data_IF_597857947565
#
_entry.id   IF_597857947565
#
_cell.length_a   1.000
_cell.length_b   1.000
_cell.length_c   1.000
_cell.angle_alpha   90.00
_cell.angle_beta   90.00
_cell.angle_gamma   90.00
#
_symmetry.space_group_name_H-M   'P 1'
#
loop_
_entity.id
_entity.type
_entity.pdbx_description
1 polymer ?
#
# COMPACT_ATOMS: atom_id res chain seq x y z
N UNK A 1 13.36 -11.34 -0.30
CA UNK A 1 13.37 -10.48 1.11
C UNK A 1 11.55 -10.83 1.69
N UNK A 2 11.72 -10.53 2.72
CA UNK A 2 10.66 -10.77 3.45
C UNK A 2 10.90 -11.24 4.68
N UNK A 3 9.97 -11.28 6.03
CA UNK A 3 8.54 -11.37 6.17
C UNK A 3 8.11 -10.22 7.43
N UNK A 4 8.37 -8.82 6.96
CA UNK A 4 7.92 -8.16 8.44
C UNK A 4 6.39 -8.13 7.81
N UNK A 5 5.91 -8.82 8.67
CA UNK A 5 4.12 -8.59 8.91
C UNK A 5 3.41 -7.64 9.83
N UNK A 6 2.71 -6.77 9.07
CA UNK A 6 1.99 -6.04 9.73
C UNK A 6 0.56 -5.47 9.53
N UNK A 7 -0.35 -5.90 10.66
CA UNK A 7 -1.48 -5.34 10.65
C UNK A 7 -1.85 -4.33 9.97
N UNK A 8 -2.26 -4.03 9.23
CA UNK A 8 -2.44 -2.14 8.43
C UNK A 8 -4.38 -2.55 8.43
N UNK A 9 -4.71 -0.86 8.99
CA UNK A 9 -5.91 -0.95 8.79
C UNK A 9 -6.41 0.00 7.16
N UNK A 10 -7.60 -1.22 6.52
CA UNK A 10 -7.50 -0.60 5.17
C UNK A 10 -9.14 -0.09 5.19
N UNK A 11 -9.12 1.10 4.43
CA UNK A 11 -10.91 1.79 4.64
C UNK A 11 -10.85 2.40 3.38
N UNK A 12 -12.32 2.17 2.96
CA UNK A 12 -12.41 3.20 1.59
C UNK A 12 -12.71 4.54 1.79
N UNK A 13 -11.91 5.25 1.05
CA UNK A 13 -11.71 6.89 0.96
C UNK A 13 -13.25 7.77 1.34
N UNK A 14 -14.15 6.83 0.19
CA UNK A 14 -15.05 7.56 0.11
C UNK A 14 -16.44 7.32 1.05
N UNK A 15 -16.27 5.80 2.05
CA UNK A 15 -16.44 5.57 3.04
C UNK A 15 -15.91 5.19 4.55
N UNK A 16 -15.15 6.41 4.98
CA UNK A 16 -13.82 6.13 6.31
C UNK A 16 -14.46 5.44 7.03
N UNK A 17 -15.28 4.91 7.52
CA UNK A 17 -15.88 4.14 8.97
C UNK A 17 -15.98 2.45 8.50
N UNK A 18 -16.12 2.42 7.14
CA UNK A 18 -16.09 1.14 6.49
C UNK A 18 -14.61 0.77 6.35
N UNK A 19 -13.96 -0.26 7.27
CA UNK A 19 -12.71 -0.24 7.24
C UNK A 19 -12.56 -1.86 7.93
N UNK A 20 -11.12 -2.37 7.66
CA UNK A 20 -10.92 -3.94 8.17
C UNK A 20 -9.43 -3.51 8.45
N UNK A 21 -8.97 -4.81 9.24
CA UNK A 21 -7.58 -4.61 9.56
C UNK A 21 -7.01 -6.04 8.79
N UNK A 22 -6.11 -5.56 8.04
CA UNK A 22 -5.47 -7.02 6.99
C UNK A 22 -4.10 -7.03 7.26
N UNK A 23 -4.00 -8.35 7.02
CA UNK A 23 -2.28 -8.97 7.80
C UNK A 23 -2.07 -8.92 6.31
N UNK A 24 -0.59 -7.82 6.02
CA UNK A 24 0.47 -8.00 5.04
C UNK A 24 1.64 -7.92 5.12
N UNK A 25 2.00 -8.99 3.95
CA UNK A 25 3.44 -8.81 3.59
C UNK A 25 3.86 -7.66 3.06
N UNK A 26 5.03 -7.20 3.86
CA UNK A 26 5.49 -5.76 3.73
C UNK A 26 6.90 -5.97 2.54
N UNK A 27 6.30 -5.55 1.25
CA UNK A 27 6.96 -6.04 0.18
C UNK A 27 7.94 -4.73 -0.77
N UNK A 28 8.88 -4.16 -0.39
CA UNK A 28 9.07 -2.62 -1.29
C UNK A 28 9.34 -3.06 -2.61
N UNK A 29 9.43 -3.97 -3.02
CA UNK A 29 9.81 -4.33 -4.50
C UNK A 29 8.60 -4.45 -5.19
N UNK A 30 7.60 -4.57 -4.85
CA UNK A 30 6.07 -4.27 -4.91
C UNK A 30 5.66 -2.99 -5.34
N UNK A 31 5.23 -2.09 -6.69
CA UNK A 31 5.00 -0.61 -6.63
C UNK A 31 4.02 -0.25 -5.88
N UNK A 32 2.96 -1.10 -6.10
CA UNK A 32 1.53 -0.88 -5.24
C UNK A 32 0.94 -2.13 -4.43
N UNK A 33 0.27 -1.92 -3.49
CA UNK A 33 -0.08 -2.67 -2.76
C UNK A 33 -1.59 -3.49 -3.32
N UNK A 34 -1.42 -5.54 -2.64
CA UNK A 34 -2.32 -5.70 -2.98
C UNK A 34 -3.26 -6.28 -2.00
N UNK A 35 -4.42 -6.29 -2.39
CA UNK A 35 -5.06 -6.57 -1.26
C UNK A 35 -6.37 -7.23 -2.31
N UNK A 36 -6.87 -8.73 -1.40
CA UNK A 36 -8.01 -10.09 -2.10
C UNK A 36 -9.05 -9.32 -2.23
N UNK A 37 -9.37 -9.35 -3.35
CA UNK A 37 -10.70 -8.42 -4.00
C UNK A 37 -12.10 -8.68 -2.86
N UNK A 38 -12.51 -9.72 -2.37
CA UNK A 38 -13.18 -10.07 -1.33
C UNK A 38 -13.44 -9.17 -0.23
N UNK A 39 -12.09 -8.72 -0.23
CA UNK A 39 -11.72 -7.58 1.87
C UNK A 39 -12.27 -6.32 0.92
N UNK A 40 -11.21 -5.81 -0.59
CA UNK A 40 -11.62 -4.93 -0.88
C UNK A 40 -13.49 -4.48 -1.47
N UNK A 41 -13.92 -5.96 -1.93
CA UNK A 41 -15.60 -5.77 -1.78
C UNK A 41 -15.88 -5.46 -1.07
N UNK A 42 -16.03 -5.89 0.34
CA UNK A 42 -16.39 -6.08 1.51
C UNK A 42 -16.53 -3.88 2.26
N UNK A 43 -15.09 -4.02 1.62
CA UNK A 43 -14.71 -2.18 2.21
C UNK A 43 -15.73 -1.02 1.12
N UNK A 44 -16.53 -1.90 0.18
CA UNK A 44 -17.16 -1.09 -1.27
C UNK A 44 -16.29 -0.38 -2.40
N UNK A 45 -14.68 -0.39 -2.42
CA UNK A 45 -13.98 -0.25 -3.16
C UNK A 45 -14.20 -0.73 -4.31
N UNK A 46 -14.15 0.18 -5.57
CA UNK A 46 -14.35 -0.40 -6.57
C UNK A 46 -13.27 -0.29 -7.70
N UNK A 47 -12.98 -1.03 -8.40
CA UNK A 47 -12.28 -0.95 -9.50
C UNK A 47 -12.24 0.67 -10.24
N UNK A 48 -11.23 1.27 -10.70
CA UNK A 48 -11.24 2.42 -10.95
C UNK A 48 -10.40 2.50 -12.79
N UNK A 49 -9.64 1.81 -12.73
CA UNK A 49 -8.43 1.51 -13.46
C UNK A 49 -7.62 -0.02 -13.85
N UNK A 50 -7.42 -0.15 -14.96
CA UNK A 50 -6.31 -1.23 -15.05
C UNK A 50 -4.87 -1.28 -15.42
N UNK A 51 -4.05 -2.14 -14.89
CA UNK A 51 -2.29 -1.81 -15.32
C UNK A 51 -1.84 -3.24 -15.73
N UNK A 52 -1.22 -3.24 -16.64
CA UNK A 52 -0.09 -3.98 -16.80
C UNK A 52 1.12 -4.10 -15.85
N UNK A 53 1.32 -5.45 -15.06
CA UNK A 53 2.53 -5.32 -14.47
C UNK A 53 3.49 -6.69 -14.97
N UNK A 54 4.73 -6.34 -14.28
CA UNK A 54 5.88 -6.94 -15.07
C UNK A 54 6.16 -7.80 -13.70
N UNK A 55 5.65 -9.60 -13.57
CA UNK A 55 6.23 -10.65 -12.77
C UNK A 55 7.46 -10.65 -12.43
N UNK A 56 8.39 -11.44 -11.37
CA UNK A 56 9.92 -11.29 -11.17
C UNK A 56 10.21 -12.63 -11.91
N UNK A 57 9.20 -13.73 -12.42
CA UNK A 57 9.74 -14.38 -13.78
C UNK A 57 9.16 -13.88 -14.75
N UNK A 58 9.57 -12.52 -15.14
CA UNK A 58 9.13 -12.05 -16.48
C UNK A 58 8.16 -11.76 -17.25
N UNK A 59 7.14 -12.08 -17.10
CA UNK A 59 5.68 -12.32 -17.36
C UNK A 59 5.20 -10.99 -17.33
N UNK A 60 3.90 -10.73 -18.09
CA UNK A 60 3.34 -9.45 -18.15
C UNK A 60 1.57 -10.01 -17.48
N UNK A 61 1.08 -9.07 -16.59
CA UNK A 61 -0.20 -10.07 -15.74
C UNK A 61 -0.94 -8.31 -16.50
N UNK A 62 -2.56 -8.45 -15.96
CA UNK A 62 -2.94 -7.28 -15.57
C UNK A 62 -3.72 -7.24 -14.50
N UNK A 63 -3.93 -6.11 -13.74
CA UNK A 63 -4.59 -6.17 -12.56
C UNK A 63 -5.65 -5.15 -12.47
N UNK A 64 -6.51 -5.11 -12.05
CA UNK A 64 -7.48 -4.34 -11.54
C UNK A 64 -6.94 -3.64 -10.55
N UNK A 65 -7.04 -1.88 -10.65
CA UNK A 65 -6.84 -1.17 -9.70
C UNK A 65 -7.80 -0.24 -9.19
N UNK A 66 -7.52 0.08 -7.26
CA UNK A 66 -8.52 0.92 -6.94
C UNK A 66 -7.93 1.81 -5.98
N UNK A 67 -8.20 2.85 -4.77
CA UNK A 67 -7.63 3.87 -3.98
C UNK A 67 -8.44 3.15 -2.65
N UNK A 68 -7.55 3.02 -1.52
CA UNK A 68 -7.85 2.56 -0.33
C UNK A 68 -6.69 3.74 0.45
N UNK A 69 -7.88 4.03 1.70
CA UNK A 69 -7.15 4.30 2.74
C UNK A 69 -6.28 3.80 3.91
N UNK A 70 -5.11 3.88 4.21
CA UNK A 70 -4.17 3.04 5.19
C UNK A 70 -3.92 3.55 6.40
N UNK A 71 -4.28 2.80 7.39
CA UNK A 71 -4.05 3.32 8.58
C UNK A 71 -2.41 2.72 9.52
N UNK A 72 -1.87 3.24 9.73
CA UNK A 72 -0.81 2.20 10.66
C UNK A 72 0.06 3.20 11.69
N UNK A 73 0.11 2.97 12.86
CA UNK A 73 1.38 3.89 13.82
C UNK A 73 0.78 5.56 14.09
N UNK A 74 -0.48 5.53 13.82
CA UNK A 74 -0.60 6.53 14.02
C UNK A 74 -1.02 7.60 12.98
N UNK A 75 -0.34 7.06 11.62
CA UNK A 75 -0.27 7.52 10.33
C UNK A 75 -1.14 7.19 9.68
N UNK A 76 -1.97 7.91 8.60
CA UNK A 76 -2.69 7.78 7.49
C UNK A 76 -2.36 8.30 5.88
N UNK A 77 -2.09 7.18 5.07
CA UNK A 77 -1.90 7.27 4.01
C UNK A 77 -2.69 6.95 3.00
N UNK A 78 -3.37 7.90 1.91
CA UNK A 78 -3.93 7.25 0.71
C UNK A 78 -3.26 6.60 -0.49
N UNK A 79 -3.28 5.72 -1.14
CA UNK A 79 -2.53 5.21 -2.12
C UNK A 79 -3.35 3.69 -3.17
N UNK A 80 -2.78 3.60 -3.98
CA UNK A 80 -3.63 2.61 -5.08
C UNK A 80 -3.47 1.79 -4.34
N UNK A 81 -4.73 0.77 -4.56
CA UNK A 81 -4.68 -1.14 -4.22
C UNK A 81 -4.77 -1.74 -5.67
N UNK A 82 -4.14 -2.87 -5.66
CA UNK A 82 -4.32 -4.13 -6.75
C UNK A 82 -5.50 -4.75 -6.13
N UNK A 83 -6.49 -4.89 -7.07
CA UNK A 83 -6.95 -6.20 -6.39
C UNK A 83 -6.62 -7.78 -6.66
N UNK A 84 -6.05 -8.01 -5.87
CA UNK A 84 -5.70 -9.63 -5.84
C UNK A 84 -6.42 -10.85 -6.12
N UNK A 85 -5.76 -11.59 -6.73
CA UNK A 85 -6.74 -12.88 -7.14
C UNK A 85 -6.39 -13.91 -6.50
N UNK A 86 -7.06 -15.09 -6.44
CA UNK A 86 -7.06 -15.88 -5.33
C UNK A 86 -5.51 -16.63 -5.48
N UNK A 87 -4.74 -17.15 -4.17
CA UNK A 87 -3.46 -17.11 -4.00
C UNK A 87 -2.92 -16.17 -3.97
N UNK A 88 -2.78 -15.06 -4.49
CA UNK A 88 -2.04 -13.97 -4.36
C UNK A 88 -2.33 -13.58 -2.73
N UNK A 89 -0.86 -13.11 -2.33
CA UNK A 89 -0.46 -12.81 -0.84
C UNK A 89 -0.70 -11.03 -0.90
N UNK A 90 -1.19 -10.60 0.33
CA UNK A 90 -1.82 -9.28 0.55
C UNK A 90 -0.40 -8.74 0.56
N UNK A 91 0.10 -7.61 0.13
CA UNK A 91 1.73 -7.12 -0.36
C UNK A 91 1.11 -5.41 -0.16
N UNK A 92 2.08 -5.23 0.82
CA UNK A 92 2.20 -3.49 1.61
C UNK A 92 3.33 -2.85 0.56
N UNK A 93 2.86 -2.60 -0.78
CA UNK A 93 3.88 -1.56 -1.59
C UNK A 93 4.74 -0.50 -0.97
N UNK A 94 5.54 0.04 -1.64
CA UNK A 94 6.57 0.60 -1.89
C UNK A 94 5.94 2.40 -1.40
N UNK A 95 4.55 2.25 -2.84
CA UNK A 95 3.54 3.44 -2.95
C UNK A 95 3.03 3.91 -1.59
N UNK A 96 2.26 2.64 -1.10
CA UNK A 96 1.51 2.82 0.76
C UNK A 96 2.65 3.28 1.27
N UNK A 97 4.02 2.60 1.79
CA UNK A 97 4.71 2.83 2.56
C UNK A 97 4.91 4.15 2.31
N UNK A 98 5.47 5.08 1.75
CA UNK A 98 5.67 6.10 1.41
C UNK A 98 4.51 6.88 1.30
N UNK A 99 3.27 6.73 1.30
CA UNK A 99 2.07 7.56 1.53
C UNK A 99 2.16 7.80 3.06
N UNK A 100 2.52 7.03 4.15
CA UNK A 100 2.68 6.30 5.27
C UNK A 100 3.73 7.34 6.01
N UNK A 101 4.55 8.00 5.32
CA UNK A 101 5.87 8.50 5.44
C UNK A 101 6.54 7.70 6.56
N UNK A 102 6.62 6.34 5.61
CA UNK A 102 7.65 5.03 5.86
C UNK A 102 8.59 4.28 5.20
N UNK A 103 9.81 3.68 5.50
CA UNK A 103 10.25 3.30 4.51
C UNK A 103 11.00 2.13 5.42
N UNK A 104 11.09 1.07 4.42
CA UNK A 104 11.49 -0.17 4.67
C UNK A 104 13.35 -0.54 4.78
N UNK A 105 13.58 -0.82 5.90
CA UNK A 105 14.86 -0.69 6.06
C UNK A 105 15.15 -2.26 6.23
N UNK A 106 15.80 -3.24 5.05
CA UNK A 106 15.40 -4.71 4.93
C UNK A 106 16.57 -5.13 5.50
N UNK A 107 17.89 -4.35 5.66
CA UNK A 107 18.72 -5.39 6.62
C UNK A 107 18.55 -5.58 7.84
N UNK A 108 17.60 -4.19 8.83
CA UNK A 108 17.09 -4.68 9.73
C UNK A 108 15.76 -5.23 9.93
N UNK A 109 15.18 -4.90 9.22
CA UNK A 109 13.54 -5.92 9.10
C UNK A 109 12.53 -4.85 9.54
N UNK A 110 13.05 -3.67 9.52
CA UNK A 110 12.39 -2.77 10.51
C UNK A 110 11.41 -1.58 9.29
N UNK A 111 10.59 -0.98 9.76
CA UNK A 111 10.01 0.20 9.26
C UNK A 111 10.88 1.37 10.15
N UNK A 112 11.23 2.70 9.10
CA UNK A 112 11.88 3.91 9.64
C UNK A 112 11.15 4.58 9.29
N UNK A 113 10.77 6.22 9.94
CA UNK A 113 10.09 7.18 9.11
C UNK A 113 11.13 7.80 8.21
N UNK A 114 10.46 7.84 6.56
CA UNK A 114 10.70 8.71 5.83
C UNK A 114 11.09 9.96 5.76
N UNK A 115 12.28 10.62 5.96
CA UNK A 115 12.39 12.03 5.99
C UNK A 115 11.78 12.69 4.62
N UNK A 116 10.89 13.50 4.83
CA UNK A 116 10.09 14.22 4.51
C UNK A 116 10.93 15.67 3.27
N UNK A 117 11.01 15.55 2.27
CA UNK A 117 11.92 16.73 1.72
C UNK A 117 11.20 17.46 0.55
N UNK A 118 10.83 18.61 1.08
CA UNK A 118 9.56 19.62 -0.70
C UNK A 118 10.80 20.22 -1.18
N UNK A 119 10.72 20.22 -1.98
CA UNK A 119 11.67 20.69 -2.39
C UNK A 119 11.18 22.13 -3.20
N UNK A 120 12.26 23.16 -3.58
CA UNK A 120 12.11 24.91 -4.16
C UNK A 120 11.08 25.32 -2.90
N UNK A 121 11.05 25.21 -2.21
CA UNK A 121 10.51 25.88 -1.00
C UNK A 121 11.37 26.87 -0.15
N UNK A 122 11.13 27.98 -0.17
CA UNK A 122 11.98 28.97 0.36
C UNK A 122 11.47 28.60 1.79
N UNK A 123 12.19 27.89 3.01
CA UNK A 123 11.84 27.55 4.39
C UNK A 123 11.76 29.22 5.62
N UNK A 124 10.60 29.58 5.61
CA UNK A 124 10.30 31.09 6.55
C UNK A 124 10.90 30.27 7.75
N UNK A 125 12.24 31.36 7.66
CA UNK A 125 12.95 31.68 9.16
C UNK A 125 11.82 32.25 9.94
N UNK A 126 11.26 31.15 10.94
CA UNK A 126 10.43 32.09 12.03
C UNK A 126 11.64 31.96 13.11
#
# INVERSE_FOLDING_TARGET
MGLTKLKITVSNPAKPHNRQVVDFLVDSGAVYSVVGQEVLGKLGIKPSSEKEFTLANGEFIKRQLGGAVYEYGGETGHAPVIFGEKGDSNLLGAVTLEALGMVLDPLQRKLLNLPMVLGGLAGRQT
#
